data_IF_185895132017
#
_entry.id   IF_185895132017
#
_cell.length_a   1.000
_cell.length_b   1.000
_cell.length_c   1.000
_cell.angle_alpha   90.00
_cell.angle_beta   90.00
_cell.angle_gamma   90.00
#
_symmetry.space_group_name_H-M   'P 1'
#
loop_
_entity.id
_entity.type
_entity.pdbx_description
1 polymer ?
#
# COMPACT_ATOMS: atom_id res chain seq x y z
N UNK A 1 -23.20 0.98 8.24
CA UNK A 1 -22.33 0.18 7.47
C UNK A 1 -21.17 1.20 6.77
N UNK A 2 -20.12 0.99 7.65
CA UNK A 2 -19.05 1.66 7.33
C UNK A 2 -17.63 0.81 6.88
N UNK A 3 -16.97 1.36 5.13
CA UNK A 3 -15.95 0.90 4.89
C UNK A 3 -14.55 1.16 5.17
N UNK A 4 -13.94 -0.21 5.26
CA UNK A 4 -12.47 0.11 5.64
C UNK A 4 -11.71 -0.28 4.48
N UNK A 5 -10.84 1.09 4.02
CA UNK A 5 -9.97 0.90 2.23
C UNK A 5 -8.87 0.71 2.79
N UNK A 6 -7.84 0.30 2.34
CA UNK A 6 -6.48 0.18 2.26
C UNK A 6 -5.56 0.16 1.00
N UNK A 7 -4.29 0.47 1.29
CA UNK A 7 -2.92 0.40 0.31
C UNK A 7 -1.51 -0.34 0.82
N UNK A 8 -1.01 -0.70 0.03
CA UNK A 8 -0.29 -1.16 0.11
C UNK A 8 1.15 -0.93 -0.78
N UNK A 9 2.37 -0.56 -0.08
CA UNK A 9 3.37 0.56 -1.11
C UNK A 9 4.82 -0.58 -0.56
N UNK A 10 5.27 -1.33 -1.13
CA UNK A 10 6.65 -2.36 -1.41
C UNK A 10 7.42 -1.50 -1.86
N UNK A 11 8.01 -0.62 -1.65
CA UNK A 11 9.25 0.06 -1.97
C UNK A 11 9.68 0.47 -1.10
N UNK A 12 11.44 0.00 -1.54
CA UNK A 12 12.08 -0.40 -0.34
C UNK A 12 13.32 0.84 0.06
N UNK A 13 12.84 1.63 -1.57
CA UNK A 13 13.97 2.88 -1.51
C UNK A 13 12.57 4.01 -1.27
N UNK A 14 12.76 5.53 -1.23
CA UNK A 14 12.03 6.61 -1.10
C UNK A 14 13.07 7.60 -2.09
N UNK A 15 13.41 7.00 -3.16
CA UNK A 15 13.70 8.22 -4.35
C UNK A 15 12.73 9.48 -4.25
N UNK A 16 12.77 10.41 -5.07
CA UNK A 16 12.30 11.71 -5.76
C UNK A 16 10.16 11.09 -6.00
N UNK A 17 11.05 9.85 -7.33
CA UNK A 17 9.66 9.54 -7.96
C UNK A 17 8.96 8.94 -7.02
N UNK A 18 9.10 7.88 -5.74
CA UNK A 18 8.68 6.94 -5.31
C UNK A 18 8.07 7.89 -3.92
N UNK A 19 8.57 8.79 -3.97
CA UNK A 19 7.87 9.76 -2.79
C UNK A 19 6.43 10.44 -3.25
N UNK A 20 6.83 10.73 -4.15
CA UNK A 20 5.49 11.08 -4.77
C UNK A 20 4.22 10.17 -4.94
N UNK A 21 4.60 9.12 -5.74
CA UNK A 21 4.10 7.78 -5.87
C UNK A 21 2.98 7.57 -4.53
N UNK A 22 3.85 7.53 -3.51
CA UNK A 22 3.33 7.24 -1.79
C UNK A 22 2.98 8.22 -1.48
N UNK A 23 2.88 9.52 -1.86
CA UNK A 23 2.11 10.04 -1.06
C UNK A 23 0.74 10.79 -2.01
N UNK A 24 0.63 10.20 -3.38
CA UNK A 24 -0.56 10.32 -3.97
C UNK A 24 -1.48 8.94 -3.44
N UNK A 25 -0.36 7.94 -3.50
CA UNK A 25 -1.27 7.03 -2.48
C UNK A 25 -2.38 7.73 -1.14
N UNK A 26 -1.46 8.18 -0.19
CA UNK A 26 -1.57 8.23 0.94
C UNK A 26 -2.82 9.61 0.78
N UNK A 27 -2.74 10.77 -0.37
CA UNK A 27 -4.10 11.72 -0.20
C UNK A 27 -5.28 10.87 -1.32
N UNK A 28 -5.40 9.85 -1.57
CA UNK A 28 -6.22 9.15 -1.81
C UNK A 28 -7.09 8.57 -0.73
N UNK A 29 -6.27 8.16 0.37
CA UNK A 29 -6.73 7.41 1.44
C UNK A 29 -7.46 8.63 1.96
N UNK A 30 -6.55 10.10 2.39
CA UNK A 30 -6.84 10.86 3.45
C UNK A 30 -8.58 11.65 2.51
N UNK A 31 -8.51 11.89 1.34
CA UNK A 31 -9.82 12.40 0.49
C UNK A 31 -10.67 11.65 0.49
N UNK A 32 -10.32 10.10 0.69
CA UNK A 32 -11.59 9.34 0.79
C UNK A 32 -12.80 9.54 2.46
N UNK A 33 -11.50 9.40 3.37
CA UNK A 33 -12.38 9.54 4.66
C UNK A 33 -12.65 10.32 4.92
N UNK A 34 -12.28 11.32 4.53
CA UNK A 34 -12.65 13.22 4.77
C UNK A 34 -14.22 13.37 3.94
N UNK A 35 -14.20 12.41 2.57
CA UNK A 35 -15.00 13.03 1.50
C UNK A 35 -16.60 12.03 1.12
N UNK A 36 -16.01 10.77 1.85
CA UNK A 36 -16.95 9.67 1.41
C UNK A 36 -17.59 9.48 2.88
N UNK A 37 -18.91 9.19 2.75
CA UNK A 37 -19.65 9.21 3.88
C UNK A 37 -19.55 7.75 4.52
N UNK A 38 -19.61 6.74 3.57
CA UNK A 38 -19.00 5.22 3.55
C UNK A 38 -18.01 4.87 4.59
N UNK A 39 -16.92 5.80 3.80
CA UNK A 39 -15.46 5.34 4.36
C UNK A 39 -15.24 6.02 5.94
N UNK A 40 -14.63 5.01 6.58
CA UNK A 40 -14.57 5.36 8.35
C UNK A 40 -13.05 5.55 8.29
N UNK A 41 -12.45 4.43 7.76
CA UNK A 41 -10.97 4.42 7.95
C UNK A 41 -10.47 4.30 7.12
N UNK A 42 -8.89 4.71 6.34
CA UNK A 42 -7.88 3.85 5.56
C UNK A 42 -6.57 3.37 6.47
N UNK A 43 -6.12 2.60 5.52
CA UNK A 43 -4.59 2.26 5.97
C UNK A 43 -3.96 2.12 5.14
N UNK A 44 -2.71 2.74 5.80
CA UNK A 44 -1.81 2.74 4.41
C UNK A 44 0.15 1.95 5.31
N UNK A 45 0.10 0.38 4.14
CA UNK A 45 0.79 -0.67 4.83
C UNK A 45 2.29 -0.08 3.79
N UNK A 46 3.50 0.01 4.47
CA UNK A 46 4.43 0.23 3.65
C UNK A 46 5.84 -0.85 4.16
N UNK A 47 6.65 -0.99 3.36
CA UNK A 47 7.93 -1.86 3.56
C UNK A 47 8.85 -1.66 4.46
N UNK A 48 8.78 0.01 4.79
CA UNK A 48 10.08 0.74 6.27
C UNK A 48 9.34 1.21 6.77
N UNK A 49 10.25 1.59 7.89
CA UNK A 49 10.04 2.64 8.97
C UNK A 49 10.64 3.82 8.21
N UNK A 50 11.34 4.27 7.49
CA UNK A 50 11.31 5.26 6.47
C UNK A 50 9.55 5.97 5.79
N UNK A 51 9.63 4.60 5.24
CA UNK A 51 8.52 5.36 4.72
C UNK A 51 7.16 5.43 5.22
N UNK A 52 6.93 4.49 5.86
CA UNK A 52 6.47 5.37 7.85
C UNK A 52 6.57 6.67 7.88
N UNK A 53 7.53 6.69 8.81
CA UNK A 53 8.23 7.98 8.96
C UNK A 53 7.53 9.21 8.35
N UNK A 54 7.77 9.07 6.48
CA UNK A 54 7.66 10.13 5.97
C UNK A 54 6.13 10.30 5.65
N UNK A 55 5.52 9.45 5.94
CA UNK A 55 4.03 9.18 5.70
C UNK A 55 3.15 9.77 6.52
N UNK A 56 3.49 9.52 7.92
CA UNK A 56 3.03 10.28 9.52
C UNK A 56 3.50 11.50 9.16
N UNK A 57 4.68 12.45 8.98
CA UNK A 57 4.75 13.66 8.38
C UNK A 57 2.91 14.39 7.36
N UNK A 58 2.90 13.05 6.77
CA UNK A 58 1.83 13.66 5.94
C UNK A 58 0.37 13.86 6.79
N UNK A 59 0.23 13.22 7.28
CA UNK A 59 -1.35 13.78 8.23
C UNK A 59 -1.03 14.28 9.43
N UNK A 60 0.05 15.37 9.80
CA UNK A 60 -0.01 16.85 10.14
C UNK A 60 -0.37 17.51 9.25
N UNK A 61 0.77 17.20 8.01
CA UNK A 61 1.09 18.45 6.87
C UNK A 61 -1.03 18.30 6.51
N UNK A 62 -1.61 17.27 6.49
CA UNK A 62 -3.17 17.21 5.55
C UNK A 62 -3.75 17.09 6.84
N UNK A 63 -3.68 17.58 8.26
CA UNK A 63 -4.31 17.61 9.60
C UNK A 63 -5.34 16.47 9.45
N UNK A 64 -5.17 15.22 9.23
CA UNK A 64 -5.68 13.87 9.34
C UNK A 64 -6.14 13.71 10.76
N UNK A 65 -7.20 13.39 11.50
CA UNK A 65 -7.36 12.89 12.79
C UNK A 65 -7.36 11.59 13.70
N UNK A 66 -6.58 10.91 12.71
CA UNK A 66 -6.40 9.29 13.41
C UNK A 66 -7.05 8.74 11.68
N UNK A 67 -7.91 9.49 11.07
CA UNK A 67 -8.56 7.99 10.16
C UNK A 67 -7.76 7.72 9.26
N UNK A 68 -6.78 8.09 8.81
CA UNK A 68 -5.56 7.00 8.28
C UNK A 68 -4.72 6.89 8.94
N UNK A 69 -4.50 5.27 9.06
CA UNK A 69 -3.35 4.43 9.83
C UNK A 69 -2.24 4.17 8.62
N UNK A 70 -1.03 4.17 9.52
CA UNK A 70 -0.21 4.25 8.49
C UNK A 70 1.00 3.24 9.25
N UNK A 71 1.22 1.78 8.30
CA UNK A 71 1.81 0.56 9.22
C UNK A 71 2.98 0.10 8.31
N UNK A 72 3.77 -0.51 9.22
CA UNK A 72 5.26 -1.18 8.59
C UNK A 72 5.15 -2.48 8.01
N UNK A 73 5.04 -3.05 7.18
CA UNK A 73 4.38 -4.63 7.25
C UNK A 73 5.94 -5.41 7.88
N UNK A 74 5.38 -6.46 8.98
CA UNK A 74 5.93 -7.28 9.31
C UNK A 74 6.58 -8.48 8.81
N UNK A 75 7.80 -8.13 7.93
CA UNK A 75 8.21 -9.14 7.07
C UNK A 75 8.82 -9.89 8.24
N UNK A 76 9.20 -11.33 7.49
CA UNK A 76 10.21 -12.06 8.30
C UNK A 76 11.45 -12.03 7.10
N UNK A 77 12.72 -12.79 7.68
CA UNK A 77 13.65 -12.21 6.61
C UNK A 77 14.04 -12.78 5.24
N UNK A 78 13.36 -13.97 5.11
CA UNK A 78 12.95 -14.70 3.85
C UNK A 78 12.21 -13.72 2.80
N UNK A 79 10.80 -13.18 3.30
CA UNK A 79 9.86 -12.13 2.42
C UNK A 79 10.97 -10.69 2.49
N UNK A 80 11.39 -10.39 3.23
CA UNK A 80 12.42 -9.43 2.93
C UNK A 80 13.85 -9.60 1.96
N UNK A 81 14.30 -10.90 1.68
CA UNK A 81 15.24 -11.04 0.60
C UNK A 81 14.36 -11.45 -0.40
N UNK A 82 13.01 -11.74 -0.63
CA UNK A 82 12.42 -12.04 -1.65
C UNK A 82 11.96 -10.63 -2.01
N UNK A 83 11.86 -9.75 -1.38
CA UNK A 83 11.40 -8.29 -1.67
C UNK A 83 11.82 -7.42 -2.59
N UNK A 84 13.81 -7.59 -1.67
CA UNK A 84 15.00 -7.23 -2.05
C UNK A 84 15.45 -7.89 -3.65
N UNK A 85 14.87 -8.81 -3.93
CA UNK A 85 15.53 -9.69 -4.96
C UNK A 85 14.40 -9.51 -5.82
N UNK A 86 13.58 -9.18 -6.10
CA UNK A 86 12.33 -8.75 -6.99
C UNK A 86 13.03 -7.31 -7.01
N UNK A 87 13.34 -6.25 -6.51
CA UNK A 87 13.27 -5.27 -6.71
C UNK A 87 14.62 -4.68 -7.74
N UNK A 88 15.79 -5.54 -6.80
CA UNK A 88 16.87 -6.04 -8.08
C UNK A 88 16.76 -6.60 -9.34
N UNK A 89 16.13 -7.25 -9.59
CA UNK A 89 15.33 -7.64 -10.87
C UNK A 89 14.68 -7.18 -11.80
N UNK A 90 13.74 -6.11 -10.90
CA UNK A 90 13.25 -4.75 -11.46
C UNK A 90 13.98 -3.70 -11.99
N UNK A 91 15.40 -3.13 -11.26
CA UNK A 91 16.27 -2.14 -11.49
C UNK A 91 17.32 -2.46 -12.81
N UNK A 92 17.20 -4.19 -12.67
CA UNK A 92 18.30 -5.07 -13.70
C UNK A 92 17.16 -4.63 -14.94
N UNK A 93 15.81 -5.14 -15.35
CA UNK A 93 15.18 -5.53 -16.66
C UNK A 93 14.80 -4.38 -16.73
N UNK A 94 14.89 -2.56 -15.93
CA UNK A 94 15.02 -1.55 -16.16
C UNK A 94 16.02 -1.45 -17.36
N UNK A 95 17.36 -1.58 -16.75
CA UNK A 95 18.13 -1.02 -17.51
C UNK A 95 18.40 -2.13 -19.05
N UNK A 96 18.02 -3.37 -19.02
CA UNK A 96 18.17 -3.77 -19.79
C UNK A 96 16.76 -3.67 -21.15
N UNK A 97 15.92 -2.96 -20.37
CA UNK A 97 14.81 -2.62 -21.13
C UNK A 97 15.71 -1.08 -22.23
N UNK A 98 16.15 -0.69 -21.63
CA UNK A 98 16.84 0.76 -22.07
C UNK A 98 18.24 0.27 -23.74
N UNK A 99 18.18 -0.71 -23.37
CA UNK A 99 19.05 -2.05 -24.27
C UNK A 99 18.98 -2.71 -25.29
N UNK A 100 17.95 -3.11 -25.43
CA UNK A 100 16.90 -3.68 -26.35
C UNK A 100 16.96 -5.21 -26.44
N UNK A 101 17.79 -5.74 -25.49
CA UNK A 101 17.70 -7.11 -25.11
C UNK A 101 16.63 -7.55 -23.99
N UNK A 102 16.05 -8.42 -24.83
CA UNK A 102 14.60 -9.12 -24.40
C UNK A 102 14.23 -9.46 -23.37
N UNK A 103 13.12 -9.52 -23.27
CA UNK A 103 11.88 -9.66 -21.53
C UNK A 103 11.91 -10.70 -21.00
N UNK A 104 12.73 -11.31 -19.86
CA UNK A 104 12.44 -13.11 -19.53
C UNK A 104 12.48 -12.96 -18.24
N UNK A 105 11.88 -12.14 -17.46
CA UNK A 105 11.67 -12.02 -15.76
C UNK A 105 10.06 -11.29 -15.67
N UNK A 106 9.36 -11.60 -16.00
CA UNK A 106 7.95 -10.99 -15.63
C UNK A 106 7.58 -11.96 -14.43
N UNK A 107 7.51 -12.86 -14.29
CA UNK A 107 7.05 -13.41 -12.52
C UNK A 107 7.49 -13.06 -11.45
N UNK A 108 8.77 -12.70 -11.12
CA UNK A 108 8.57 -11.83 -10.13
C UNK A 108 8.28 -10.65 -9.44
N UNK A 109 7.65 -9.94 -10.22
CA UNK A 109 7.34 -8.29 -9.99
C UNK A 109 6.27 -8.17 -9.56
N UNK A 110 5.08 -9.39 -8.77
CA UNK A 110 3.87 -9.56 -8.85
C UNK A 110 4.17 -9.76 -7.01
N UNK A 111 5.22 -10.57 -7.13
CA UNK A 111 5.32 -11.27 -4.98
C UNK A 111 5.31 -10.22 -3.93
N UNK A 112 6.32 -9.21 -4.48
CA UNK A 112 6.31 -7.96 -3.02
C UNK A 112 4.89 -7.43 -3.09
N UNK A 113 4.35 -7.06 -4.15
CA UNK A 113 3.10 -6.68 -4.07
C UNK A 113 1.79 -7.30 -3.34
N UNK A 114 1.76 -8.36 -3.89
CA UNK A 114 0.91 -9.85 -2.71
C UNK A 114 1.33 -9.46 -1.57
N UNK A 115 2.34 -9.86 -1.08
CA UNK A 115 3.20 -9.87 0.63
C UNK A 115 2.69 -8.93 1.53
N UNK A 116 2.71 -7.24 0.58
CA UNK A 116 2.32 -6.39 1.63
C UNK A 116 0.77 -6.48 1.55
N UNK A 117 0.03 -6.75 0.59
CA UNK A 117 -1.68 -6.95 0.37
C UNK A 117 -1.72 -7.79 1.11
N UNK A 118 -1.44 -9.16 1.80
CA UNK A 118 -2.00 -9.97 2.37
C UNK A 118 -1.50 -9.62 3.86
N UNK A 119 -0.42 -8.47 3.78
CA UNK A 119 -0.09 -8.09 5.35
C UNK A 119 -1.04 -7.26 5.76
N UNK A 120 -1.41 -6.02 4.90
CA UNK A 120 -2.50 -5.35 5.02
C UNK A 120 -3.75 -5.90 5.47
N UNK A 121 -4.20 -6.71 4.61
CA UNK A 121 -5.21 -7.95 4.75
C UNK A 121 -5.50 -8.22 6.31
N UNK A 122 -4.96 -8.86 6.18
CA UNK A 122 -4.21 -9.89 7.49
C UNK A 122 -4.31 -8.91 8.69
N UNK A 123 -3.97 -7.71 8.95
CA UNK A 123 -3.60 -6.67 9.94
C UNK A 123 -4.62 -6.06 9.98
N UNK A 124 -5.70 -6.10 9.11
CA UNK A 124 -7.06 -4.76 9.16
C UNK A 124 -8.27 -5.96 9.79
N UNK A 125 -8.03 -7.14 9.47
CA UNK A 125 -9.18 -8.37 10.08
C UNK A 125 -8.90 -8.96 11.05
N UNK A 126 -7.53 -9.07 11.27
CA UNK A 126 -6.97 -8.98 12.97
C UNK A 126 -7.70 -7.52 14.03
N UNK A 127 -7.43 -6.49 13.52
CA UNK A 127 -8.09 -5.13 14.12
C UNK A 127 -9.41 -4.94 13.99
N UNK A 128 -9.91 -5.22 13.50
CA UNK A 128 -10.61 -4.83 12.60
C UNK A 128 -12.57 -5.57 12.50
N UNK A 129 -13.29 -5.97 12.97
CA UNK A 129 -14.24 -7.19 12.64
C UNK A 129 -15.14 -6.74 11.48
N UNK A 130 -14.44 -6.85 10.02
CA UNK A 130 -14.74 -6.75 8.80
C UNK A 130 -15.12 -7.66 8.03
N UNK A 131 -16.11 -7.78 7.17
CA UNK A 131 -16.06 -8.78 6.19
C UNK A 131 -16.00 -7.71 4.41
N UNK A 132 -15.58 -8.94 4.00
CA UNK A 132 -15.19 -8.61 2.28
C UNK A 132 -16.34 -7.98 1.82
N UNK A 133 -15.95 -6.35 0.98
CA UNK A 133 -16.99 -5.77 -0.01
C UNK A 133 -16.97 -5.66 -1.09
N UNK A 134 -18.22 -6.35 -2.00
CA UNK A 134 -18.52 -6.99 -3.02
C UNK A 134 -19.44 -5.70 -3.83
N UNK A 135 -19.63 -4.60 -3.28
CA UNK A 135 -20.08 -3.24 -4.22
C UNK A 135 -19.06 -2.70 -4.99
N UNK A 136 -19.30 -1.41 -5.74
CA UNK A 136 -18.21 -0.58 -6.16
C UNK A 136 -17.61 0.05 -5.47
N UNK A 137 -16.19 0.31 -5.62
CA UNK A 137 -14.84 0.65 -4.81
C UNK A 137 -15.62 2.11 -4.36
N UNK A 138 -15.28 3.00 -3.57
CA UNK A 138 -15.12 4.22 -3.14
C UNK A 138 -14.51 5.04 -4.19
N UNK A 139 -15.15 5.98 -5.03
CA UNK A 139 -14.02 6.50 -5.68
C UNK A 139 -13.65 5.86 -7.54
N UNK A 140 -14.25 4.85 -7.45
CA UNK A 140 -13.67 4.09 -8.82
C UNK A 140 -11.95 3.54 -8.61
N UNK A 141 -11.68 3.51 -7.37
CA UNK A 141 -10.65 3.27 -6.66
C UNK A 141 -9.88 2.02 -6.97
N UNK A 142 -9.30 1.01 -7.47
CA UNK A 142 -8.67 0.23 -7.16
C UNK A 142 -7.93 -0.02 -5.83
N UNK A 143 -8.98 -0.14 -4.51
CA UNK A 143 -7.94 -0.10 -3.01
C UNK A 143 -7.25 -2.02 -3.13
N UNK A 144 -6.00 -1.52 -2.75
CA UNK A 144 -5.66 -2.98 -2.00
C UNK A 144 -6.36 -3.86 -1.14
N UNK A 145 -6.97 -3.46 -0.28
CA UNK A 145 -8.08 -4.00 0.56
C UNK A 145 -9.32 -3.06 0.47
N UNK A 146 -10.53 -3.67 0.38
CA UNK A 146 -12.16 -2.95 0.75
C UNK A 146 -13.04 -4.03 1.61
N UNK A 147 -13.22 -3.46 2.84
CA UNK A 147 -13.81 -4.55 3.21
C UNK A 147 -15.26 -3.87 4.42
N UNK A 148 -16.21 -3.89 4.70
CA UNK A 148 -17.26 -3.22 5.54
C UNK A 148 -17.16 -4.07 7.15
N UNK A 149 -17.73 -2.58 7.63
CA UNK A 149 -17.83 -2.96 9.50
C UNK A 149 -19.33 -2.71 9.84
N UNK A 150 -19.84 -3.39 10.80
CA UNK A 150 -20.88 -3.54 10.77
C UNK A 150 -21.06 -2.27 12.15
N UNK A 151 -20.26 -1.84 12.57
CA UNK A 151 -19.79 -0.98 13.66
C UNK A 151 -20.93 0.37 13.37
#
# INVERSE_FOLDING_TARGET
MKLIIGMAKSNLKLNDGQSRKLELDFLRLAYAVQRVEEVEKGYLIVATDKSKKRAEGWKEKYQLDGEVEVLVAKLNENELKLLKSEKQVNIEGMLEGTTGKGKSKRSIAKLGKSLLEDALKQYIEEKEATTVWEGESPLGIQWDYCGQSDS
#
